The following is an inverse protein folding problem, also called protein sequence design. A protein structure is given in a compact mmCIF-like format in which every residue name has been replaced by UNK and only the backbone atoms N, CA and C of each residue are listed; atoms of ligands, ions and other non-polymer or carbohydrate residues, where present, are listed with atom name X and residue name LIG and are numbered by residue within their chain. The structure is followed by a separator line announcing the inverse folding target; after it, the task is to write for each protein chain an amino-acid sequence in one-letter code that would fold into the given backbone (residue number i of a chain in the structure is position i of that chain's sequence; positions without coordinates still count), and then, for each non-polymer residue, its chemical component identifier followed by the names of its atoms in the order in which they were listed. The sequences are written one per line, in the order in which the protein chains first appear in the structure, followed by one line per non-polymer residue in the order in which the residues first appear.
data_IF_130879279415
#
_entry.id   IF_130879279415
#
_cell.length_a   1.000
_cell.length_b   1.000
_cell.length_c   1.000
_cell.angle_alpha   90.00
_cell.angle_beta   90.00
_cell.angle_gamma   90.00
#
_symmetry.space_group_name_H-M   'P 1'
#
loop_
_entity.id
_entity.type
_entity.pdbx_description
1 polymer ?
#
# COMPACT_ATOMS: atom_id res chain seq x y z
N UNK A 1 24.62 3.04 74.26
CA UNK A 1 24.00 4.19 73.19
C UNK A 1 24.88 3.63 71.91
N UNK A 2 25.90 2.84 71.76
CA UNK A 2 25.96 2.23 70.36
C UNK A 2 25.65 1.17 69.64
N UNK A 3 25.05 0.33 70.00
CA UNK A 3 24.05 -0.65 69.79
C UNK A 3 22.40 -0.28 68.86
N UNK A 4 22.65 1.05 69.15
CA UNK A 4 21.33 1.67 68.51
C UNK A 4 21.20 2.14 67.14
N UNK A 5 22.99 2.69 66.91
CA UNK A 5 23.29 3.04 66.10
C UNK A 5 23.68 2.11 64.88
N UNK A 6 23.27 0.48 64.75
CA UNK A 6 24.03 -0.39 63.94
C UNK A 6 22.34 -0.98 63.66
N UNK A 7 21.78 -0.58 64.22
CA UNK A 7 20.19 -1.09 63.61
C UNK A 7 19.77 0.00 62.70
N UNK A 8 19.83 0.73 62.52
CA UNK A 8 18.97 1.58 61.59
C UNK A 8 20.14 1.56 60.34
N UNK A 9 21.33 1.17 59.88
CA UNK A 9 22.14 1.13 58.67
C UNK A 9 21.25 -0.17 57.50
N UNK A 10 21.02 -1.61 58.53
CA UNK A 10 19.98 -2.61 57.82
C UNK A 10 18.59 -2.52 57.75
N UNK A 11 17.86 -0.75 58.02
CA UNK A 11 16.95 -0.64 57.01
C UNK A 11 16.63 -0.44 55.77
N UNK A 12 17.73 0.23 55.39
CA UNK A 12 18.19 1.31 54.23
C UNK A 12 18.14 -0.05 52.89
N UNK A 13 18.10 -1.03 52.82
CA UNK A 13 18.33 -2.16 52.52
C UNK A 13 17.35 -2.60 51.61
N UNK A 14 15.87 -2.51 51.97
CA UNK A 14 14.63 -2.90 51.49
C UNK A 14 13.83 -2.26 50.28
N UNK A 15 14.24 -1.10 49.77
CA UNK A 15 14.05 0.22 48.89
C UNK A 15 14.81 -0.73 47.16
N UNK A 16 14.94 -1.36 47.00
CA UNK A 16 15.35 -1.97 45.86
C UNK A 16 14.25 -2.10 44.84
N UNK A 17 14.32 -0.39 44.21
CA UNK A 17 13.06 0.41 43.36
C UNK A 17 13.37 -0.62 42.00
N UNK A 18 12.90 -1.88 41.75
CA UNK A 18 12.49 -2.36 40.27
C UNK A 18 12.62 -0.92 39.25
N UNK A 19 13.14 -0.93 38.57
CA UNK A 19 12.80 0.04 37.33
C UNK A 19 12.26 -0.98 36.42
N UNK A 20 11.09 -1.20 36.25
CA UNK A 20 11.06 -1.45 35.04
C UNK A 20 11.07 -0.80 33.69
N UNK A 21 12.19 -1.23 33.08
CA UNK A 21 11.87 -0.57 31.94
C UNK A 21 10.76 -0.85 30.52
N UNK A 22 9.82 0.48 30.81
CA UNK A 22 8.66 0.44 29.82
C UNK A 22 9.04 -0.29 28.65
N UNK A 23 8.43 -1.08 27.93
CA UNK A 23 8.73 -1.63 26.12
C UNK A 23 8.30 -0.97 25.48
N UNK A 24 9.05 -0.40 24.57
CA UNK A 24 9.05 0.62 23.16
C UNK A 24 8.04 0.42 22.30
N UNK A 25 7.11 0.98 21.98
CA UNK A 25 5.74 0.85 21.22
C UNK A 25 6.33 1.02 20.07
N UNK A 26 6.42 0.54 19.41
CA UNK A 26 6.32 0.62 18.11
C UNK A 26 5.80 -0.07 17.08
N UNK A 27 4.62 1.13 15.92
CA UNK A 27 3.84 0.77 15.39
C UNK A 27 4.39 0.51 13.52
N UNK A 28 4.40 -0.59 13.50
CA UNK A 28 4.71 -0.87 11.60
C UNK A 28 3.32 -0.85 11.00
N UNK A 29 3.76 -0.67 9.56
CA UNK A 29 2.40 -0.32 8.67
C UNK A 29 2.04 -1.46 8.34
N UNK A 30 2.42 -2.70 7.59
CA UNK A 30 2.71 -3.54 7.01
C UNK A 30 2.96 -5.04 7.63
N UNK A 31 2.21 -6.02 7.56
CA UNK A 31 2.80 -7.41 8.25
C UNK A 31 4.29 -7.61 8.23
N UNK A 32 4.97 -8.04 6.70
CA UNK A 32 6.23 -7.69 6.63
C UNK A 32 7.00 -7.11 7.64
N UNK A 33 6.34 -5.88 7.46
CA UNK A 33 7.65 -4.81 8.71
C UNK A 33 7.52 -5.31 10.01
N UNK A 34 5.77 -5.78 10.67
CA UNK A 34 6.00 -6.44 12.21
C UNK A 34 6.78 -7.38 12.22
N UNK A 35 6.96 -8.19 11.14
CA UNK A 35 7.37 -9.80 11.29
C UNK A 35 8.73 -9.22 11.44
N UNK A 36 9.65 -8.42 10.50
CA UNK A 36 11.06 -7.83 11.20
C UNK A 36 11.49 -7.46 12.33
N UNK A 37 10.27 -6.61 12.91
CA UNK A 37 10.58 -5.76 13.80
C UNK A 37 10.68 -6.97 15.10
N UNK A 38 9.36 -7.99 15.77
CA UNK A 38 9.39 -9.05 16.16
C UNK A 38 11.00 -9.77 16.40
N UNK A 39 11.35 -10.29 14.92
CA UNK A 39 12.62 -10.61 14.58
C UNK A 39 13.49 -10.28 15.63
N UNK A 40 14.13 -9.27 15.03
CA UNK A 40 15.12 -8.19 15.37
C UNK A 40 14.89 -8.15 17.35
N UNK A 41 13.84 -7.95 17.71
CA UNK A 41 13.64 -7.73 19.19
C UNK A 41 13.06 -9.00 19.76
N UNK A 42 12.95 -9.38 19.46
CA UNK A 42 12.69 -10.73 20.71
C UNK A 42 11.84 -10.50 21.53
N UNK A 43 10.54 -9.79 20.96
CA UNK A 43 9.46 -9.91 21.97
C UNK A 43 9.97 -8.43 23.16
N UNK A 44 11.08 -7.87 23.01
CA UNK A 44 11.18 -6.82 24.10
C UNK A 44 10.42 -5.53 23.82
N UNK A 45 10.27 -5.48 22.46
CA UNK A 45 9.14 -4.44 21.83
C UNK A 45 7.41 -5.12 21.81
N UNK A 46 6.44 -4.06 22.21
CA UNK A 46 5.10 -3.89 21.59
C UNK A 46 4.90 -3.58 20.17
N UNK A 47 5.06 -4.65 19.27
CA UNK A 47 4.62 -4.34 17.96
C UNK A 47 3.65 -4.43 17.47
N UNK A 48 2.77 -3.51 17.12
CA UNK A 48 1.62 -3.25 16.59
C UNK A 48 1.48 -2.83 14.93
N UNK A 49 0.75 -3.88 14.48
CA UNK A 49 0.59 -3.25 12.62
C UNK A 49 -0.73 -2.36 12.53
N UNK A 50 -0.87 -1.74 11.76
CA UNK A 50 -1.53 -0.05 11.62
C UNK A 50 -2.72 -0.86 10.64
N UNK A 51 -2.03 -2.06 9.37
CA UNK A 51 -3.16 -2.77 8.83
C UNK A 51 -3.40 -3.96 8.69
N UNK A 52 -5.03 -4.43 8.73
CA UNK A 52 -5.33 -5.36 9.13
C UNK A 52 -5.19 -6.35 7.96
N UNK A 53 -4.95 -7.87 8.43
CA UNK A 53 -4.56 -8.57 6.86
C UNK A 53 -5.78 -8.24 5.99
N UNK A 54 -5.23 -8.33 4.92
CA UNK A 54 -5.91 -8.69 3.60
C UNK A 54 -6.32 -7.02 3.21
N UNK A 55 -5.45 -6.04 4.12
CA UNK A 55 -6.39 -4.54 3.63
C UNK A 55 -4.87 -4.07 2.92
N UNK A 56 -5.08 -3.40 1.51
CA UNK A 56 -4.72 -3.41 0.62
C UNK A 56 -3.39 -1.66 1.12
N UNK A 57 -2.28 -2.04 1.31
CA UNK A 57 -2.13 -0.78 1.78
C UNK A 57 -1.45 0.73 0.96
N UNK A 58 -2.16 0.52 -0.30
CA UNK A 58 -2.36 1.50 -1.42
C UNK A 58 -3.28 2.33 -1.04
N UNK A 59 -4.50 2.10 -0.68
CA UNK A 59 -6.10 2.70 -0.53
C UNK A 59 -6.27 2.63 0.89
N UNK A 60 -6.18 2.24 1.93
CA UNK A 60 -6.17 2.13 3.18
C UNK A 60 -6.82 3.47 3.59
N UNK A 61 -8.06 3.74 3.91
CA UNK A 61 -8.99 4.67 4.88
C UNK A 61 -8.60 4.72 6.34
N UNK A 62 -7.46 5.75 6.29
CA UNK A 62 -7.25 5.95 7.85
C UNK A 62 -8.01 6.48 8.59
N UNK A 63 -8.42 5.36 10.00
CA UNK A 63 -9.42 5.83 10.90
C UNK A 63 -8.31 7.29 11.73
N UNK A 64 -9.52 7.84 12.46
CA UNK A 64 -9.01 8.65 13.70
C UNK A 64 -8.26 7.47 15.00
N UNK A 65 -8.68 6.44 15.11
CA UNK A 65 -8.08 5.68 16.05
C UNK A 65 -6.54 5.03 15.50
N UNK A 66 -6.31 5.36 14.26
CA UNK A 66 -5.33 5.09 13.82
C UNK A 66 -4.05 5.94 13.90
N UNK A 67 -4.91 7.30 13.68
CA UNK A 67 -3.88 8.50 13.97
C UNK A 67 -3.30 8.36 15.15
N UNK A 68 -4.15 7.92 15.93
CA UNK A 68 -3.74 8.20 17.42
C UNK A 68 -3.04 6.75 17.61
N UNK A 69 -3.29 6.06 17.61
CA UNK A 69 -1.96 4.90 17.32
C UNK A 69 -0.66 5.73 16.69
N UNK A 70 -0.42 6.26 15.63
CA UNK A 70 1.01 6.69 15.19
C UNK A 70 1.48 7.50 15.88
N UNK A 71 0.68 8.52 16.55
CA UNK A 71 0.91 10.04 17.26
C UNK A 71 1.16 9.15 18.85
N UNK A 72 0.86 8.07 19.33
CA UNK A 72 1.40 8.19 20.78
C UNK A 72 2.20 6.41 20.70
N UNK A 73 2.69 6.54 19.11
CA UNK A 73 3.93 5.49 19.27
C UNK A 73 5.15 5.83 19.58
N UNK A 74 6.23 5.25 20.37
CA UNK A 74 7.44 5.88 20.34
C UNK A 74 8.22 6.00 18.76
N UNK A 75 8.10 4.72 17.80
CA UNK A 75 8.31 4.86 16.90
C UNK A 75 8.02 4.30 16.20
N UNK A 76 7.52 4.95 14.55
CA UNK A 76 6.81 4.41 13.34
C UNK A 76 7.63 3.71 12.45
N UNK A 77 7.62 2.51 12.03
CA UNK A 77 8.43 2.11 10.63
C UNK A 77 7.32 1.35 9.76
N UNK A 78 7.44 2.42 8.40
CA UNK A 78 6.66 2.55 7.09
C UNK A 78 7.15 1.94 5.90
N UNK A 79 6.82 1.84 4.75
CA UNK A 79 7.66 1.18 3.86
C UNK A 79 8.10 3.05 3.02
N UNK A 80 7.11 3.59 2.93
CA UNK A 80 7.39 5.41 2.44
C UNK A 80 6.12 5.41 1.11
N UNK A 81 6.49 6.60 1.18
CA UNK A 81 5.59 7.06 -0.08
C UNK A 81 4.95 6.77 -0.78
N UNK A 82 5.81 5.59 -1.66
CA UNK A 82 5.31 4.74 -2.72
C UNK A 82 4.72 4.25 -2.00
N UNK A 83 4.28 3.63 -1.07
CA UNK A 83 3.32 2.43 -0.81
C UNK A 83 2.00 3.42 0.06
N UNK A 84 2.29 3.99 0.65
CA UNK A 84 1.56 4.71 1.88
C UNK A 84 1.22 5.54 1.68
N UNK A 85 1.05 6.55 0.69
CA UNK A 85 1.12 7.70 0.48
C UNK A 85 0.17 8.57 1.44
N UNK A 86 -1.30 8.02 1.90
CA UNK A 86 -2.00 8.63 2.63
C UNK A 86 -1.36 8.95 4.01
N UNK A 87 -0.25 8.49 4.83
CA UNK A 87 0.66 8.68 5.48
C UNK A 87 1.68 9.77 5.73
N UNK A 88 1.80 9.88 4.64
CA UNK A 88 2.78 10.80 4.15
C UNK A 88 2.27 12.36 5.38
N UNK A 89 1.56 12.83 5.15
CA UNK A 89 1.06 14.34 5.73
C UNK A 89 0.77 14.09 7.23
N UNK A 90 0.65 12.93 8.00
CA UNK A 90 0.86 12.37 9.24
C UNK A 90 2.34 12.48 9.54
N UNK A 91 2.96 11.82 8.75
CA UNK A 91 4.56 11.52 9.50
C UNK A 91 5.42 12.67 9.19
N UNK A 92 4.68 13.60 8.44
CA UNK A 92 5.80 14.72 7.76
C UNK A 92 6.42 15.47 8.74
N UNK A 93 8.00 15.45 9.04
CA UNK A 93 8.68 16.11 10.39
C UNK A 93 8.95 15.39 11.76
N UNK A 94 7.70 14.47 11.42
CA UNK A 94 8.04 13.67 12.43
C UNK A 94 9.58 12.73 13.06
N UNK A 95 9.78 13.40 14.04
CA UNK A 95 11.44 12.51 14.09
C UNK A 95 11.22 11.07 14.35
N UNK A 96 10.46 10.46 15.03
CA UNK A 96 9.77 9.29 15.61
C UNK A 96 9.86 7.97 14.40
N UNK A 97 9.23 8.81 13.15
CA UNK A 97 8.98 7.84 11.77
C UNK A 97 9.86 7.91 10.91
N UNK A 98 9.83 6.64 10.37
CA UNK A 98 11.05 5.76 9.85
C UNK A 98 10.91 5.04 9.00
N UNK A 99 10.84 5.84 7.33
CA UNK A 99 10.23 5.10 6.09
C UNK A 99 11.67 4.22 5.47
N UNK A 100 11.32 3.19 5.05
CA UNK A 100 12.19 2.43 4.83
C UNK A 100 13.33 2.12 3.58
N UNK A 101 12.23 3.02 2.52
CA UNK A 101 12.71 3.85 0.97
C UNK A 101 13.68 4.83 0.93
N UNK A 102 13.57 5.84 2.58
CA UNK A 102 14.34 6.66 2.31
C UNK A 102 15.84 6.57 3.37
N UNK A 103 16.16 5.12 3.81
CA UNK A 103 17.18 4.28 4.46
C UNK A 103 18.66 4.33 3.35
N UNK A 104 19.44 5.08 4.01
CA UNK A 104 20.99 4.45 3.59
C UNK A 104 21.03 3.84 3.29
N UNK A 105 21.81 3.48 2.30
CA UNK A 105 22.49 1.80 2.41
C UNK A 105 21.55 0.69 1.87
N UNK A 106 20.43 0.70 1.72
CA UNK A 106 19.33 -0.25 1.44
C UNK A 106 19.27 0.40 -0.60
N UNK A 107 19.85 -1.11 -1.26
CA UNK A 107 19.58 -0.60 -2.63
C UNK A 107 18.28 -0.95 -3.20
N UNK A 108 17.31 -0.68 -3.14
CA UNK A 108 15.57 -0.50 -3.96
C UNK A 108 16.01 -0.99 -5.08
N UNK A 109 14.73 -1.96 -5.56
CA UNK A 109 15.02 -1.98 -7.07
C UNK A 109 13.77 -0.95 -7.48
N UNK A 110 13.86 -0.54 -8.77
CA UNK A 110 13.29 0.28 -9.69
C UNK A 110 11.98 -0.68 -10.56
N UNK A 111 10.84 0.29 -10.33
CA UNK A 111 10.05 -0.37 -11.94
C UNK A 111 11.15 -0.48 -13.36
N UNK A 112 10.83 -1.26 -14.24
CA UNK A 112 11.44 -1.07 -15.34
C UNK A 112 13.50 -2.38 -15.15
N UNK A 113 13.96 -2.09 -14.39
CA UNK A 113 15.24 -3.08 -14.01
C UNK A 113 15.00 -4.57 -13.98
N UNK A 114 13.48 -4.94 -14.29
CA UNK A 114 13.15 -6.27 -13.97
C UNK A 114 13.08 -6.77 -15.09
N UNK A 115 12.78 -6.05 -16.57
CA UNK A 115 12.37 -6.09 -17.86
C UNK A 115 13.27 -6.46 -18.87
N UNK A 116 14.84 -5.84 -18.33
CA UNK A 116 16.01 -5.93 -19.49
C UNK A 116 16.79 -7.43 -19.53
N UNK A 117 15.98 -8.10 -18.50
CA UNK A 117 16.66 -9.58 -19.05
C UNK A 117 15.35 -10.58 -19.79
N UNK A 118 14.82 -9.94 -20.02
CA UNK A 118 13.68 -10.89 -21.02
C UNK A 118 12.80 -10.40 -22.27
N UNK A 119 13.82 -9.38 -22.70
CA UNK A 119 13.90 -8.98 -24.12
C UNK A 119 14.80 -9.03 -25.15
N UNK A 120 15.51 -9.82 -25.17
CA UNK A 120 16.51 -10.49 -26.24
C UNK A 120 16.09 -11.56 -26.92
N UNK A 121 15.20 -11.37 -28.05
CA UNK A 121 14.64 -12.08 -29.37
C UNK A 121 13.48 -11.39 -29.72
N UNK A 122 13.64 -10.63 -30.62
CA UNK A 122 12.97 -10.03 -31.35
C UNK A 122 13.97 -9.05 -32.41
N UNK A 123 14.81 -9.95 -33.49
CA UNK A 123 15.52 -9.57 -34.60
C UNK A 123 14.30 -8.94 -35.66
N UNK A 124 14.64 -7.84 -36.34
CA UNK A 124 13.84 -7.55 -37.38
C UNK A 124 13.59 -7.85 -38.34
N UNK A 125 12.06 -7.57 -38.11
CA UNK A 125 11.74 -8.46 -39.53
C UNK A 125 10.30 -7.27 -40.31
N UNK A 126 10.89 -6.49 -41.08
CA UNK A 126 10.43 -5.73 -42.05
C UNK A 126 9.26 -6.85 -43.11
N UNK A 127 8.03 -6.10 -42.78
CA UNK A 127 6.88 -6.11 -43.61
C UNK A 127 6.01 -7.51 -43.30
N UNK A 128 4.62 -6.32 -43.23
CA UNK A 128 3.28 -6.66 -43.82
C UNK A 128 2.30 -6.19 -43.26
N UNK A 129 1.81 -5.15 -44.18
CA UNK A 129 0.05 -5.06 -43.99
C UNK A 129 -0.57 -5.94 -43.41
N UNK A 130 -1.66 -6.27 -43.14
CA UNK A 130 -2.92 -6.75 -42.87
C UNK A 130 -3.67 -6.63 -41.43
N UNK A 131 -4.49 -6.33 -41.42
CA UNK A 131 -5.68 -6.07 -41.27
C UNK A 131 -6.97 -6.27 -40.55
N UNK A 132 -7.66 -5.30 -39.62
CA UNK A 132 -8.33 -5.72 -38.97
C UNK A 132 -9.46 -7.18 -38.81
N UNK A 133 -9.33 -7.88 -36.91
CA UNK A 133 -9.61 -9.07 -37.19
C UNK A 133 -11.00 -7.74 -35.78
N UNK A 134 -11.76 -7.86 -36.02
CA UNK A 134 -12.81 -7.75 -34.74
C UNK A 134 -13.37 -9.15 -34.49
N UNK A 135 -13.11 -9.18 -33.14
CA UNK A 135 -13.62 -10.52 -32.08
C UNK A 135 -14.75 -9.95 -31.78
N UNK A 136 -15.93 -10.42 -32.57
CA UNK A 136 -17.51 -11.05 -31.88
C UNK A 136 -17.56 -11.57 -30.78
N UNK A 137 -18.11 -11.39 -29.82
CA UNK A 137 -18.65 -12.45 -28.21
C UNK A 137 -19.86 -11.26 -27.92
N UNK A 138 -20.86 -11.85 -28.82
CA UNK A 138 -22.85 -12.08 -27.94
C UNK A 138 -22.01 -13.23 -27.02
N UNK A 139 -22.72 -13.10 -26.29
CA UNK A 139 -23.91 -12.67 -25.67
C UNK A 139 -24.37 -13.00 -24.12
N UNK A 140 -25.02 -11.78 -23.54
CA UNK A 140 -26.95 -12.15 -22.97
C UNK A 140 -27.28 -11.68 -22.06
N UNK A 141 -28.51 -11.47 -22.26
CA UNK A 141 -29.44 -10.45 -21.89
C UNK A 141 -30.10 -10.86 -20.47
N UNK A 142 -30.58 -9.77 -19.57
CA UNK A 142 -31.55 -10.31 -18.55
C UNK A 142 -32.80 -8.63 -18.53
N UNK A 143 -33.35 -8.60 -18.85
CA UNK A 143 -34.40 -7.38 -18.31
C UNK A 143 -35.45 -7.67 -17.62
N UNK A 144 -35.63 -7.03 -16.39
CA UNK A 144 -37.26 -6.89 -15.68
C UNK A 144 -37.10 -5.48 -15.82
N UNK A 145 -38.50 -5.56 -16.67
CA UNK A 145 -39.79 -4.22 -16.88
C UNK A 145 -40.65 -3.99 -15.48
N UNK A 146 -40.74 -3.04 -15.04
CA UNK A 146 -42.18 -2.49 -15.41
C UNK A 146 -42.51 -0.80 -15.02
N UNK A 147 -44.23 -0.73 -15.25
CA UNK A 147 -44.20 0.97 -15.57
C UNK A 147 -44.84 1.54 -14.44
N UNK A 148 -44.60 2.77 -14.17
CA UNK A 148 -45.43 3.72 -13.81
C UNK A 148 -46.39 4.43 -15.00
N UNK A 149 -46.96 3.91 -15.83
CA UNK A 149 -48.50 5.26 -16.74
C UNK A 149 -48.51 6.11 -16.35
N UNK A 150 -47.95 7.55 -17.21
CA UNK A 150 -49.24 7.84 -17.25
C UNK A 150 -49.01 8.87 -18.94
N UNK A 151 -49.53 8.37 -20.18
CA UNK A 151 -50.13 9.84 -20.86
C UNK A 151 -50.37 9.30 -22.24
N UNK A 152 -51.59 9.29 -22.57
CA UNK A 152 -51.94 9.16 -23.93
C UNK A 152 -51.62 10.14 -25.20
N UNK A 153 -51.37 10.21 -26.27
CA UNK A 153 -51.76 10.53 -27.55
C UNK A 153 -51.16 10.12 -28.65
N UNK A 154 -52.26 9.71 -29.52
CA UNK A 154 -52.81 9.97 -30.86
C UNK A 154 -51.68 10.20 -32.17
N UNK A 155 -52.07 9.54 -33.21
CA UNK A 155 -51.23 9.12 -34.17
C UNK A 155 -50.54 10.81 -34.75
N UNK A 156 -49.88 10.26 -35.60
CA UNK A 156 -49.56 11.14 -36.87
C UNK A 156 -48.46 10.25 -37.76
N UNK A 157 -48.58 9.58 -39.12
CA UNK A 157 -48.43 9.25 -40.05
C UNK A 157 -47.62 10.48 -40.55
N UNK A 158 -46.24 10.74 -40.71
CA UNK A 158 -45.35 11.30 -41.35
C UNK A 158 -44.26 11.03 -41.91
N UNK A 159 -43.55 10.16 -43.08
CA UNK A 159 -42.52 10.74 -43.46
C UNK A 159 -41.16 10.99 -43.12
N UNK A 160 -40.01 10.30 -42.94
CA UNK A 160 -38.99 10.06 -43.83
C UNK A 160 -37.74 11.36 -43.27
N UNK A 161 -37.34 11.33 -41.99
CA UNK A 161 -35.51 12.14 -42.26
C UNK A 161 -34.53 11.36 -41.31
N UNK A 162 -33.65 10.61 -41.89
CA UNK A 162 -32.71 9.54 -41.89
C UNK A 162 -31.73 10.50 -40.63
N UNK A 163 -31.91 10.57 -39.53
CA UNK A 163 -30.95 11.35 -38.65
C UNK A 163 -30.06 10.12 -38.21
N UNK A 164 -28.39 9.34 -38.88
CA UNK A 164 -27.76 8.56 -38.50
C UNK A 164 -27.27 9.51 -37.38
N UNK A 165 -27.24 8.81 -35.87
CA UNK A 165 -26.14 9.21 -34.58
C UNK A 165 -25.03 8.46 -34.90
N UNK A 166 -24.07 9.16 -35.86
CA UNK A 166 -22.46 8.97 -35.45
C UNK A 166 -22.63 8.77 -33.61
N UNK A 167 -22.42 7.70 -33.38
CA UNK A 167 -21.83 7.08 -32.00
C UNK A 167 -19.94 7.44 -32.32
N UNK A 168 -19.50 8.68 -32.07
CA UNK A 168 -18.15 9.25 -31.60
C UNK A 168 -17.64 7.92 -30.47
N UNK A 169 -17.23 6.74 -31.07
CA UNK A 169 -15.89 5.82 -30.57
C UNK A 169 -15.26 6.57 -30.00
N UNK A 170 -15.01 6.74 -28.52
CA UNK A 170 -14.36 7.48 -27.72
C UNK A 170 -13.05 6.21 -27.65
N UNK A 171 -12.10 6.31 -28.43
CA UNK A 171 -10.73 5.09 -27.94
C UNK A 171 -10.40 5.29 -26.76
N UNK A 172 -11.03 3.88 -26.10
CA UNK A 172 -10.07 3.84 -24.44
C UNK A 172 -8.42 4.42 -24.44
N UNK A 173 -8.46 5.41 -24.65
CA UNK A 173 -6.71 5.11 -23.95
C UNK A 173 -6.76 4.05 -23.45
N UNK A 174 -5.64 2.93 -23.97
CA UNK A 174 -5.17 2.08 -22.72
C UNK A 174 -3.91 2.95 -21.98
N UNK A 175 -3.38 3.58 -21.32
CA UNK A 175 -2.29 4.48 -20.64
C UNK A 175 -2.36 3.14 -19.80
N UNK A 176 -0.77 2.77 -20.36
CA UNK A 176 -0.42 1.45 -19.72
C UNK A 176 0.96 2.57 -18.89
N UNK A 177 0.47 2.17 -17.57
CA UNK A 177 1.07 2.60 -16.28
C UNK A 177 2.50 1.77 -16.12
N UNK A 178 3.49 2.98 -16.95
CA UNK A 178 4.61 3.18 -16.75
C UNK A 178 5.16 3.22 -15.48
N UNK A 179 4.89 2.55 -14.13
CA UNK A 179 5.46 2.32 -13.33
C UNK A 179 6.80 2.73 -12.90
N UNK A 180 7.42 4.35 -12.87
CA UNK A 180 8.66 4.43 -12.39
C UNK A 180 8.93 4.78 -11.13
N UNK A 181 10.09 4.89 -10.53
CA UNK A 181 10.49 4.63 -9.40
C UNK A 181 10.69 4.05 -8.56
N UNK A 182 10.77 3.63 -7.02
CA UNK A 182 11.23 2.43 -6.71
C UNK A 182 9.83 1.46 -6.53
N UNK A 183 10.33 0.01 -6.54
CA UNK A 183 9.56 -0.68 -6.29
C UNK A 183 8.78 -0.89 -4.96
N UNK A 184 7.87 -0.32 -4.17
CA UNK A 184 7.77 -0.84 -2.95
C UNK A 184 7.22 -2.03 -2.24
N UNK A 185 6.97 -3.17 -3.25
CA UNK A 185 6.86 -4.19 -2.93
C UNK A 185 7.68 -5.11 -2.68
N UNK A 186 8.82 -4.86 -1.95
CA UNK A 186 10.31 -5.55 -1.65
C UNK A 186 9.98 -6.97 -0.59
N UNK A 187 8.67 -7.14 -0.31
CA UNK A 187 9.13 -8.74 0.17
C UNK A 187 8.03 -9.56 -0.85
N UNK A 188 7.21 -9.44 -2.21
CA UNK A 188 6.60 -10.16 -3.07
C UNK A 188 7.26 -10.62 -3.70
N UNK A 189 8.73 -10.81 -3.96
CA UNK A 189 9.34 -11.59 -4.41
C UNK A 189 10.91 -11.70 -4.25
N UNK A 190 11.13 -13.15 -3.85
CA UNK A 190 12.61 -13.84 -3.89
C UNK A 190 13.90 -12.76 -4.36
N UNK A 191 13.57 -12.06 -5.44
CA UNK A 191 14.39 -11.55 -6.09
C UNK A 191 14.47 -10.08 -5.87
N UNK A 192 13.31 -9.67 -5.03
CA UNK A 192 12.88 -7.95 -5.00
C UNK A 192 13.68 -7.68 -3.72
N UNK A 193 14.58 -8.20 -2.31
CA UNK A 193 14.50 -7.65 -1.66
C UNK A 193 15.90 -6.37 -1.62
N UNK A 194 17.05 -6.98 -2.71
CA UNK A 194 18.10 -5.99 -2.52
C UNK A 194 18.90 -6.33 -4.20
N UNK A 195 19.27 -5.08 -4.88
CA UNK A 195 20.25 -5.59 -5.79
C UNK A 195 21.87 -6.23 -5.66
N UNK A 196 22.21 -7.46 -5.46
CA UNK A 196 23.42 -7.89 -5.01
C UNK A 196 24.52 -7.30 -5.04
N UNK A 197 25.06 -7.14 -3.87
CA UNK A 197 26.01 -6.28 -4.09
C UNK A 197 27.34 -6.77 -4.83
N UNK A 198 27.41 -7.29 -6.22
CA UNK A 198 29.34 -7.59 -6.71
C UNK A 198 30.31 -7.17 -5.77
#
# INVERSE_FOLDING_TARGET
MRRLLLSCSTLGLLFSTQVQAEALNVVTTVKPLSMIVQALTKDVTTSETLLPAGTSPHDYALRPSDARKLHDADLVIWVGPELESFLTKILDGQSNAMALTAQKGIDFRHYGEANEAAHDDHAADTHSEHADHDHDHDHDHDHEHEHGEKHAHADHDADAEEAHHDHDHHGHDHHGHSHHGIDPHVWLGLNRLCKPRM
#
